data_IF_425043869683
#
_entry.id   IF_425043869683
#
_cell.length_a   1.000
_cell.length_b   1.000
_cell.length_c   1.000
_cell.angle_alpha   90.00
_cell.angle_beta   90.00
_cell.angle_gamma   90.00
#
_symmetry.space_group_name_H-M   'P 1'
#
loop_
_entity.id
_entity.type
_entity.pdbx_description
1 polymer ?
#
# COMPACT_ATOMS: atom_id res chain seq x y z
N UNK A 1 -28.58 16.81 -0.17
CA UNK A 1 -27.65 16.08 -1.22
C UNK A 1 -27.33 14.47 -0.34
N UNK A 2 -27.96 13.30 -0.67
CA UNK A 2 -27.32 12.68 -0.10
C UNK A 2 -25.77 11.86 -0.65
N UNK A 3 -24.23 11.92 -0.30
CA UNK A 3 -23.13 11.73 -0.56
C UNK A 3 -23.62 10.77 -1.66
N UNK A 4 -22.97 10.52 -2.60
CA UNK A 4 -22.98 9.48 -4.03
C UNK A 4 -22.16 8.57 -3.35
N UNK A 5 -22.39 7.25 -2.75
CA UNK A 5 -22.02 6.24 -2.55
C UNK A 5 -21.21 5.39 -3.72
N UNK A 6 -20.34 6.40 -3.96
CA UNK A 6 -18.91 5.50 -4.67
C UNK A 6 -18.68 3.96 -4.93
N UNK A 7 -19.47 3.10 -5.13
CA UNK A 7 -19.18 1.71 -4.66
C UNK A 7 -17.69 1.85 -5.30
N UNK A 8 -16.94 0.81 -4.32
CA UNK A 8 -15.41 0.69 -5.16
C UNK A 8 -15.84 -0.38 -6.34
N UNK A 9 -14.81 0.40 -7.40
CA UNK A 9 -15.16 -0.22 -8.73
C UNK A 9 -14.37 -0.75 -8.59
N UNK A 10 -14.53 -1.98 -8.56
CA UNK A 10 -14.15 -3.89 -9.00
C UNK A 10 -13.55 -3.59 -10.55
N UNK A 11 -12.58 -3.99 -10.78
CA UNK A 11 -11.85 -3.79 -11.89
C UNK A 11 -12.45 -4.32 -13.27
N UNK A 12 -12.51 -3.48 -14.13
CA UNK A 12 -13.73 -3.61 -15.93
C UNK A 12 -14.15 -5.19 -15.43
N UNK A 13 -14.97 -6.22 -16.30
CA UNK A 13 -15.45 -7.19 -15.91
C UNK A 13 -15.00 -8.17 -17.31
N UNK A 14 -14.23 -7.40 -17.78
CA UNK A 14 -13.63 -8.14 -19.60
C UNK A 14 -12.40 -8.18 -18.47
N UNK A 15 -11.34 -7.45 -18.13
CA UNK A 15 -10.34 -7.70 -17.57
C UNK A 15 -10.49 -8.78 -16.35
N UNK A 16 -11.05 -8.64 -15.41
CA UNK A 16 -11.60 -9.77 -14.22
C UNK A 16 -11.82 -10.87 -15.07
N UNK A 17 -12.67 -11.10 -15.56
CA UNK A 17 -12.34 -12.43 -16.34
C UNK A 17 -11.51 -13.24 -17.20
N UNK A 18 -10.59 -11.96 -17.75
CA UNK A 18 -9.76 -12.74 -18.81
C UNK A 18 -8.27 -12.82 -17.31
N UNK A 19 -8.28 -11.99 -16.47
CA UNK A 19 -7.44 -12.27 -15.41
C UNK A 19 -7.27 -13.30 -14.49
N UNK A 20 -8.57 -13.62 -14.05
CA UNK A 20 -8.86 -14.82 -13.58
C UNK A 20 -8.83 -16.05 -14.43
N UNK A 21 -9.30 -16.57 -15.87
CA UNK A 21 -8.22 -17.43 -16.73
C UNK A 21 -7.08 -17.31 -16.73
N UNK A 22 -6.11 -16.23 -16.81
CA UNK A 22 -4.47 -16.64 -17.08
C UNK A 22 -3.99 -16.67 -15.57
N UNK A 23 -4.78 -16.69 -14.64
CA UNK A 23 -4.17 -16.83 -13.50
C UNK A 23 -4.12 -18.60 -13.32
N UNK A 24 -5.67 -18.95 -13.62
CA UNK A 24 -5.90 -20.65 -13.59
C UNK A 24 -5.33 -21.71 -14.38
N UNK A 25 -4.74 -21.06 -15.57
CA UNK A 25 -4.32 -21.44 -16.88
C UNK A 25 -2.96 -22.30 -16.21
N UNK A 26 -3.20 -23.39 -15.57
CA UNK A 26 -1.87 -24.42 -15.60
C UNK A 26 -1.19 -24.95 -17.05
N UNK A 27 -1.60 -24.82 -17.95
CA UNK A 27 -0.89 -24.87 -18.82
C UNK A 27 0.37 -24.39 -19.46
N UNK A 28 0.16 -23.29 -19.12
CA UNK A 28 1.08 -22.03 -19.17
C UNK A 28 2.33 -21.46 -17.68
N UNK A 29 3.50 -22.08 -17.99
CA UNK A 29 4.27 -21.95 -16.70
C UNK A 29 4.40 -20.31 -16.36
N UNK A 30 4.74 -20.25 -15.37
CA UNK A 30 5.40 -18.63 -14.63
C UNK A 30 6.37 -18.23 -15.17
N UNK A 31 7.28 -18.70 -16.05
CA UNK A 31 8.20 -18.67 -16.95
C UNK A 31 7.74 -18.21 -18.12
N UNK A 32 6.83 -18.68 -19.07
CA UNK A 32 6.31 -18.44 -20.17
C UNK A 32 5.28 -17.26 -20.19
N UNK A 33 4.55 -16.86 -19.25
CA UNK A 33 3.85 -16.40 -18.76
C UNK A 33 4.68 -14.78 -18.29
N UNK A 34 5.67 -14.87 -17.77
CA UNK A 34 6.64 -13.80 -17.62
C UNK A 34 6.92 -13.06 -19.10
N UNK A 35 7.49 -14.30 -19.71
CA UNK A 35 8.07 -13.95 -20.78
C UNK A 35 7.13 -12.94 -21.68
N UNK A 36 6.06 -13.89 -22.20
CA UNK A 36 4.78 -13.17 -22.73
C UNK A 36 3.93 -11.51 -22.08
N UNK A 37 3.96 -11.36 -20.91
CA UNK A 37 3.88 -9.97 -19.75
C UNK A 37 5.74 -8.93 -20.46
N UNK A 38 6.81 -9.44 -20.72
CA UNK A 38 7.58 -8.63 -20.52
C UNK A 38 7.92 -8.00 -21.80
N UNK A 39 7.17 -8.96 -22.98
CA UNK A 39 7.15 -8.56 -24.70
C UNK A 39 6.09 -7.10 -24.48
N UNK A 40 4.91 -7.30 -23.75
CA UNK A 40 4.05 -6.02 -23.85
C UNK A 40 4.19 -5.24 -22.94
N UNK A 41 5.52 -5.49 -21.56
CA UNK A 41 6.15 -4.09 -21.24
C UNK A 41 6.93 -3.42 -22.25
N UNK A 42 7.50 -3.95 -23.21
CA UNK A 42 8.45 -3.20 -24.21
C UNK A 42 7.89 -2.18 -24.64
N UNK A 43 6.33 -2.24 -25.03
CA UNK A 43 5.66 -1.16 -25.18
C UNK A 43 5.60 0.25 -24.34
N UNK A 44 6.37 0.10 -23.69
CA UNK A 44 6.85 1.16 -22.65
C UNK A 44 8.15 2.08 -23.16
N UNK A 45 8.79 1.20 -23.65
CA UNK A 45 10.55 1.37 -23.93
C UNK A 45 10.69 3.01 -25.24
N UNK A 46 9.27 2.42 -26.43
CA UNK A 46 9.18 2.90 -27.57
C UNK A 46 9.07 4.56 -27.29
N UNK A 47 10.07 4.73 -27.79
CA UNK A 47 10.02 6.75 -27.81
C UNK A 47 8.58 7.27 -28.08
N UNK A 48 7.97 6.99 -28.97
CA UNK A 48 6.43 7.16 -29.60
C UNK A 48 5.44 7.58 -28.87
N UNK A 49 5.94 6.72 -27.80
CA UNK A 49 4.45 6.79 -26.35
C UNK A 49 4.99 7.59 -25.00
N UNK A 50 6.17 7.67 -25.10
CA UNK A 50 6.84 8.64 -23.90
C UNK A 50 6.10 9.70 -23.09
N UNK A 51 5.58 10.17 -24.22
CA UNK A 51 4.24 10.95 -23.93
C UNK A 51 3.24 10.62 -23.02
N UNK A 52 2.58 9.28 -23.05
CA UNK A 52 1.85 9.12 -22.20
C UNK A 52 2.44 8.16 -21.29
N UNK A 53 3.99 7.46 -20.71
CA UNK A 53 4.55 6.55 -19.60
C UNK A 53 4.44 7.39 -18.02
N UNK A 54 4.25 8.66 -18.60
CA UNK A 54 4.14 9.50 -16.92
C UNK A 54 2.60 9.52 -16.26
N UNK A 55 2.31 8.73 -15.25
CA UNK A 55 0.75 9.47 -14.43
C UNK A 55 1.46 10.86 -14.62
N UNK A 56 0.19 11.73 -14.06
CA UNK A 56 0.21 12.90 -13.80
C UNK A 56 1.08 13.52 -12.49
N UNK A 57 1.74 12.31 -12.06
CA UNK A 57 1.45 12.55 -10.62
C UNK A 57 3.01 13.74 -10.82
N UNK A 58 3.57 14.74 -9.38
CA UNK A 58 4.37 15.44 -9.54
C UNK A 58 6.16 15.08 -9.95
N UNK A 59 6.11 16.34 -11.15
CA UNK A 59 7.28 15.88 -12.46
C UNK A 59 8.52 15.41 -11.28
N UNK A 60 8.92 15.58 -10.35
CA UNK A 60 9.68 15.42 -9.42
C UNK A 60 10.09 13.95 -8.99
N UNK A 61 9.05 12.90 -9.53
CA UNK A 61 9.12 11.37 -9.32
C UNK A 61 8.87 10.80 -10.44
N UNK A 62 9.96 10.34 -11.09
CA UNK A 62 10.56 9.46 -12.38
C UNK A 62 9.67 8.07 -12.59
N UNK A 63 8.85 7.72 -11.68
CA UNK A 63 7.97 6.97 -11.44
C UNK A 63 7.24 6.00 -12.89
N UNK A 64 7.30 5.55 -13.19
CA UNK A 64 6.89 5.01 -14.70
C UNK A 64 6.12 3.54 -14.28
N UNK A 65 5.13 3.08 -15.04
CA UNK A 65 4.65 2.08 -14.75
C UNK A 65 5.53 0.82 -15.53
N UNK A 66 6.50 0.70 -16.00
CA UNK A 66 7.36 -0.35 -15.93
C UNK A 66 7.97 -0.48 -14.74
N UNK A 67 8.68 0.97 -13.87
CA UNK A 67 9.24 0.69 -12.55
C UNK A 67 8.39 -0.12 -11.87
N UNK A 68 7.23 0.15 -11.37
CA UNK A 68 6.21 -0.50 -10.84
C UNK A 68 6.08 -2.19 -10.72
N UNK A 69 5.98 -2.02 -12.19
CA UNK A 69 5.91 -3.79 -12.48
C UNK A 69 7.19 -4.32 -12.17
N UNK A 70 8.45 -4.10 -12.33
CA UNK A 70 9.74 -3.96 -11.89
C UNK A 70 9.98 -4.38 -10.64
N UNK A 71 9.31 -3.35 -10.30
CA UNK A 71 9.67 -3.93 -8.34
C UNK A 71 8.46 -4.11 -8.15
N UNK A 72 7.57 -5.02 -8.24
CA UNK A 72 6.50 -5.76 -8.00
C UNK A 72 7.16 -7.07 -8.26
N UNK A 73 7.60 -7.67 -9.35
CA UNK A 73 8.59 -8.80 -9.92
C UNK A 73 9.69 -8.49 -8.61
N UNK A 74 10.68 -7.98 -8.62
CA UNK A 74 12.00 -7.99 -7.97
C UNK A 74 11.26 -8.25 -5.83
N UNK A 75 9.89 -7.66 -5.25
CA UNK A 75 9.49 -7.92 -4.42
C UNK A 75 9.11 -9.80 -4.40
N UNK A 76 8.36 -10.02 -5.32
CA UNK A 76 7.88 -10.93 -5.43
C UNK A 76 9.11 -12.28 -5.56
N UNK A 77 10.03 -11.87 -5.83
CA UNK A 77 11.08 -12.99 -6.07
C UNK A 77 11.72 -12.93 -4.63
N UNK A 78 12.08 -11.29 -4.18
CA UNK A 78 12.93 -11.62 -2.88
C UNK A 78 12.58 -12.39 -1.57
N UNK A 79 10.76 -12.02 -1.71
CA UNK A 79 9.58 -12.56 -0.46
C UNK A 79 9.59 -14.01 -0.47
N UNK A 80 10.02 -14.66 -2.31
CA UNK A 80 9.45 -16.13 -2.11
C UNK A 80 8.15 -16.36 -2.60
N UNK A 81 7.53 -15.53 -3.19
CA UNK A 81 6.33 -15.64 -3.48
C UNK A 81 6.38 -15.84 -5.14
N UNK A 82 6.25 -16.75 -5.77
CA UNK A 82 5.63 -17.01 -7.42
C UNK A 82 4.33 -16.32 -7.44
N UNK A 83 3.47 -16.69 -6.88
CA UNK A 83 2.28 -16.24 -6.82
C UNK A 83 2.08 -14.93 -7.20
N UNK A 84 3.43 -13.85 -7.17
CA UNK A 84 2.99 -13.11 -6.84
C UNK A 84 3.90 -12.23 -8.20
N UNK A 85 4.50 -13.11 -9.08
CA UNK A 85 4.87 -12.73 -9.83
C UNK A 85 3.77 -13.26 -11.34
N UNK A 86 3.57 -14.16 -10.61
CA UNK A 86 2.08 -15.02 -11.39
C UNK A 86 1.29 -13.81 -11.69
N UNK A 87 0.92 -13.29 -10.77
CA UNK A 87 -0.48 -11.96 -10.48
C UNK A 87 0.19 -11.10 -11.35
N UNK A 88 1.02 -10.59 -11.38
CA UNK A 88 1.79 -8.83 -12.33
C UNK A 88 1.74 -9.57 -13.79
N UNK A 89 2.39 -10.94 -13.64
CA UNK A 89 2.38 -11.28 -15.51
C UNK A 89 0.95 -11.40 -15.67
N UNK A 90 -0.02 -11.64 -15.23
CA UNK A 90 -1.53 -12.45 -15.72
C UNK A 90 -1.98 -11.00 -15.71
N UNK A 91 -2.21 -9.84 -15.06
CA UNK A 91 -2.47 -8.65 -15.21
C UNK A 91 -1.90 -8.21 -16.42
N UNK A 92 -0.37 -7.76 -16.93
CA UNK A 92 -0.40 -7.55 -17.78
C UNK A 92 -0.89 -8.20 -19.22
N UNK A 93 -0.78 -9.37 -19.28
CA UNK A 93 -1.39 -10.04 -20.37
C UNK A 93 -2.77 -9.76 -20.80
N UNK A 94 -3.58 -9.61 -19.32
CA UNK A 94 -4.67 -9.33 -19.62
C UNK A 94 -5.09 -8.21 -19.92
N UNK A 95 -4.30 -7.11 -20.00
CA UNK A 95 -4.50 -5.53 -20.63
C UNK A 95 -4.20 -5.70 -22.29
N UNK A 96 -2.90 -6.82 -22.28
CA UNK A 96 -2.85 -6.90 -23.57
C UNK A 96 -4.30 -7.55 -24.46
N UNK A 97 -4.47 -8.90 -24.15
CA UNK A 97 -5.61 -9.65 -24.37
C UNK A 97 -6.98 -8.79 -24.42
N UNK A 98 -7.63 -8.17 -23.92
CA UNK A 98 -8.73 -7.00 -23.25
C UNK A 98 -8.59 -6.16 -24.84
N UNK A 99 -7.39 -5.46 -24.88
CA UNK A 99 -7.21 -4.80 -26.11
C UNK A 99 -7.46 -4.91 -27.20
N UNK A 100 -6.75 -6.32 -27.53
CA UNK A 100 -7.11 -6.67 -28.78
C UNK A 100 -8.53 -7.70 -29.43
N UNK A 101 -9.13 -7.91 -28.26
CA UNK A 101 -10.39 -8.43 -28.17
C UNK A 101 -11.97 -7.99 -28.21
N UNK A 102 -11.62 -6.23 -27.39
CA UNK A 102 -12.78 -5.48 -26.98
C UNK A 102 -12.57 -4.25 -27.07
N UNK A 103 -13.57 -4.12 -28.25
CA UNK A 103 -13.94 -2.47 -28.58
C UNK A 103 -14.31 -1.70 -26.99
N UNK A 104 -14.65 -2.23 -25.98
CA UNK A 104 -15.36 -1.83 -25.30
C UNK A 104 -14.78 -0.95 -23.95
N UNK A 105 -13.40 -1.31 -23.70
CA UNK A 105 -12.88 -0.82 -22.49
C UNK A 105 -12.85 0.69 -22.43
N UNK A 106 -12.68 1.40 -23.45
CA UNK A 106 -13.09 2.60 -22.97
C UNK A 106 -13.43 3.42 -24.89
N UNK A 107 -14.25 3.43 -24.66
CA UNK A 107 -15.14 4.19 -25.87
C UNK A 107 -14.06 5.58 -26.46
N UNK A 108 -13.71 6.19 -25.19
CA UNK A 108 -12.85 7.30 -26.00
C UNK A 108 -11.52 7.57 -26.60
N UNK A 109 -11.20 6.09 -26.27
CA UNK A 109 -9.75 5.40 -26.51
C UNK A 109 -9.76 5.13 -28.26
N UNK A 110 -11.15 4.68 -29.55
CA UNK A 110 -10.59 4.66 -30.41
C UNK A 110 -9.95 5.39 -31.19
N UNK A 111 -9.97 6.87 -31.17
CA UNK A 111 -8.47 7.55 -31.88
C UNK A 111 -7.03 7.26 -31.70
N UNK A 112 -6.93 6.18 -30.81
CA UNK A 112 -5.49 5.54 -30.49
C UNK A 112 -5.29 4.66 -31.24
N UNK A 113 -3.67 4.54 -31.35
CA UNK A 113 -2.66 3.41 -32.15
C UNK A 113 -3.38 1.76 -31.21
N UNK A 114 -2.94 0.82 -31.48
CA UNK A 114 -3.29 -0.40 -30.45
C UNK A 114 -1.97 -0.19 -28.94
N UNK A 115 -0.85 -0.09 -29.44
CA UNK A 115 0.39 0.78 -28.14
C UNK A 115 0.20 1.59 -27.47
N UNK A 116 -0.51 3.01 -27.58
CA UNK A 116 -1.20 3.74 -26.94
C UNK A 116 -2.26 3.38 -26.10
N UNK A 117 -3.14 2.08 -26.39
CA UNK A 117 -4.00 1.88 -25.63
C UNK A 117 -3.83 1.01 -24.84
N UNK A 118 -2.63 0.16 -25.03
CA UNK A 118 -1.55 -0.65 -23.81
C UNK A 118 -0.67 0.40 -23.39
N UNK A 119 -0.18 1.18 -23.31
CA UNK A 119 0.03 2.02 -22.29
C UNK A 119 -0.23 2.57 -21.64
N UNK A 120 -1.68 2.99 -21.72
CA UNK A 120 -2.69 3.53 -21.13
C UNK A 120 -3.56 2.41 -20.05
N UNK A 121 -3.26 1.47 -20.54
CA UNK A 121 -4.27 0.37 -19.77
C UNK A 121 -2.87 -0.21 -18.88
N UNK A 122 -1.68 -0.18 -19.42
CA UNK A 122 -0.95 -0.83 -17.94
C UNK A 122 -0.62 0.14 -17.25
N UNK A 123 -0.40 1.89 -17.32
CA UNK A 123 -0.31 2.83 -16.33
C UNK A 123 -1.55 3.12 -15.32
N UNK A 124 -2.37 2.62 -16.28
CA UNK A 124 -3.94 2.54 -15.45
C UNK A 124 -3.78 0.96 -14.12
N UNK A 125 -3.35 -0.15 -15.03
CA UNK A 125 -2.86 -1.30 -14.07
C UNK A 125 -1.97 -1.38 -12.72
N UNK A 126 -0.81 -0.64 -13.48
CA UNK A 126 0.38 -0.07 -12.38
C UNK A 126 0.01 1.25 -11.36
N UNK A 127 -1.15 1.76 -10.97
CA UNK A 127 -1.54 3.00 -10.66
C UNK A 127 -3.16 2.01 -9.28
N UNK A 128 -3.66 1.33 -10.29
CA UNK A 128 -4.44 0.33 -9.42
C UNK A 128 -3.85 -0.40 -8.55
N UNK A 129 -3.25 -1.38 -8.75
CA UNK A 129 -2.23 -2.06 -7.96
C UNK A 129 -1.39 -0.85 -6.75
N UNK A 130 -0.66 0.12 -7.22
CA UNK A 130 -0.58 0.54 -5.82
C UNK A 130 -1.30 1.48 -4.91
N UNK A 131 -2.83 1.68 -6.07
CA UNK A 131 -3.98 2.09 -4.39
C UNK A 131 -4.09 1.09 -3.87
N UNK A 132 -4.25 -0.07 -4.27
CA UNK A 132 -4.57 -1.58 -3.82
C UNK A 132 -3.81 -1.87 -2.68
N UNK A 133 -2.43 -2.03 -3.04
CA UNK A 133 -1.68 -2.49 -2.14
C UNK A 133 -1.74 -1.43 -1.03
N UNK A 134 -1.46 -0.44 -1.18
CA UNK A 134 -2.12 0.92 0.48
C UNK A 134 -2.91 1.03 0.53
N UNK A 135 -4.43 0.49 0.37
CA UNK A 135 -5.69 0.69 0.51
C UNK A 135 -5.58 0.40 2.22
N UNK A 136 -4.97 -0.43 2.90
CA UNK A 136 -4.90 -1.21 4.19
C UNK A 136 -4.35 0.43 5.20
N UNK A 137 -3.39 1.15 4.41
CA UNK A 137 -2.39 1.78 5.17
C UNK A 137 -3.16 3.25 5.29
N UNK A 138 -3.93 3.89 4.42
CA UNK A 138 -4.84 4.77 4.31
C UNK A 138 -6.08 5.20 5.40
N UNK A 139 -6.02 5.69 6.40
CA UNK A 139 -6.49 6.40 7.08
C UNK A 139 -8.43 6.62 6.63
N UNK A 140 -8.89 5.63 7.84
CA UNK A 140 -10.56 5.82 6.58
C UNK A 140 -10.82 6.83 7.11
N UNK A 141 -11.24 7.46 8.69
CA UNK A 141 -11.78 8.48 8.99
C UNK A 141 -11.69 9.28 10.10
N UNK A 142 -11.89 10.42 11.31
CA UNK A 142 -12.39 10.73 11.99
C UNK A 142 -12.58 9.31 13.24
N UNK A 143 -12.29 9.82 13.83
CA UNK A 143 -12.31 8.63 15.37
C UNK A 143 -13.79 8.88 16.20
N UNK A 144 -14.37 8.04 16.68
CA UNK A 144 -15.76 8.14 17.19
C UNK A 144 -15.41 8.02 18.33
N UNK A 145 -16.22 7.99 19.40
CA UNK A 145 -16.38 8.36 21.07
C UNK A 145 -15.89 6.68 21.08
N UNK A 146 -16.68 5.71 20.57
CA UNK A 146 -16.71 4.23 21.19
C UNK A 146 -15.19 3.57 20.62
N UNK A 147 -14.51 3.86 19.38
CA UNK A 147 -13.12 3.79 19.22
C UNK A 147 -11.93 4.47 19.97
N UNK A 148 -12.23 5.41 20.96
CA UNK A 148 -11.69 5.89 21.89
C UNK A 148 -11.25 4.89 22.80
N UNK A 149 -12.52 4.33 23.39
CA UNK A 149 -12.79 3.44 24.23
C UNK A 149 -12.27 2.01 23.81
N UNK A 150 -12.03 1.52 23.06
CA UNK A 150 -11.50 0.53 22.83
C UNK A 150 -9.93 0.61 22.48
N UNK A 151 -9.66 1.67 21.72
CA UNK A 151 -8.66 1.97 21.73
C UNK A 151 -7.55 1.89 22.77
N UNK A 152 -8.24 2.67 24.00
CA UNK A 152 -7.71 2.69 25.35
C UNK A 152 -7.20 1.56 25.93
N UNK A 153 -8.53 0.40 25.72
CA UNK A 153 -8.08 -0.72 26.15
C UNK A 153 -6.76 -1.13 25.34
N UNK A 154 -7.30 -1.63 24.07
CA UNK A 154 -6.01 -2.34 23.36
C UNK A 154 -4.71 -1.83 23.55
N UNK A 155 -4.57 -0.02 24.18
CA UNK A 155 -3.18 0.45 24.56
C UNK A 155 -2.82 -0.33 25.65
N UNK A 156 -3.92 -0.50 26.81
CA UNK A 156 -3.15 -1.49 27.99
C UNK A 156 -2.73 -3.02 27.37
N UNK A 157 -3.92 -3.21 26.97
CA UNK A 157 -3.13 -5.28 26.13
C UNK A 157 -1.92 -4.82 25.76
N UNK A 158 -1.37 -4.09 25.08
CA UNK A 158 -0.05 -3.97 24.05
C UNK A 158 0.91 -3.67 24.53
N UNK A 159 0.38 -2.63 26.00
CA UNK A 159 1.67 -1.95 26.76
C UNK A 159 2.04 -3.32 27.78
N UNK A 160 1.49 -4.12 27.92
CA UNK A 160 1.00 -5.90 28.78
C UNK A 160 2.17 -6.17 28.35
N UNK A 161 1.67 -6.48 26.80
CA UNK A 161 2.35 -7.76 26.27
C UNK A 161 3.56 -7.29 25.81
N UNK A 162 4.09 -5.77 25.51
CA UNK A 162 5.27 -5.59 25.24
C UNK A 162 6.20 -5.13 26.37
N UNK A 163 5.80 -5.39 27.69
CA UNK A 163 6.14 -4.96 28.92
C UNK A 163 6.53 -3.95 29.01
N UNK A 164 5.78 -2.92 28.21
CA UNK A 164 6.28 -1.40 28.26
C UNK A 164 7.06 -0.98 27.48
N UNK A 165 7.89 -1.87 26.39
CA UNK A 165 9.04 -1.35 26.07
C UNK A 165 8.82 -1.32 24.42
N UNK A 166 9.28 0.14 23.61
CA UNK A 166 9.02 0.50 22.23
C UNK A 166 9.72 -0.64 22.14
N UNK A 167 9.55 -1.53 20.49
CA UNK A 167 9.52 -2.28 19.53
C UNK A 167 10.65 -1.72 19.14
N UNK A 168 10.92 -0.79 18.54
CA UNK A 168 12.61 -0.36 17.78
C UNK A 168 13.28 0.33 18.63
N UNK A 169 13.49 0.51 19.55
CA UNK A 169 14.37 1.10 20.73
C UNK A 169 15.13 0.31 22.10
N UNK A 170 13.92 -0.36 22.28
CA UNK A 170 14.07 -0.70 23.82
C UNK A 170 14.00 -0.52 24.78
N UNK A 171 13.44 1.11 24.76
CA UNK A 171 13.25 1.81 25.64
C UNK A 171 11.79 1.88 26.18
N UNK A 172 11.85 2.22 27.78
CA UNK A 172 10.42 2.21 28.21
C UNK A 172 9.65 3.77 27.36
N UNK A 173 8.16 3.56 27.03
CA UNK A 173 7.00 4.18 26.49
C UNK A 173 7.17 5.40 27.13
N UNK A 174 7.54 5.91 28.38
CA UNK A 174 7.45 6.73 28.96
C UNK A 174 8.83 7.53 29.67
N UNK A 175 10.00 6.91 28.93
CA UNK A 175 11.43 7.71 29.02
C UNK A 175 10.86 9.42 28.27
N UNK A 176 10.41 9.84 28.53
CA UNK A 176 10.10 11.42 27.56
C UNK A 176 10.81 11.47 26.66
N UNK A 177 11.17 12.76 26.35
CA UNK A 177 11.28 13.10 25.06
C UNK A 177 12.63 12.65 24.45
N UNK A 178 13.57 11.89 25.51
CA UNK A 178 14.68 11.38 25.57
C UNK A 178 14.51 10.22 24.22
N UNK A 179 13.43 9.97 23.79
CA UNK A 179 13.45 8.76 22.73
C UNK A 179 14.21 8.80 21.63
N UNK A 180 15.27 8.89 21.41
CA UNK A 180 16.13 8.67 20.21
C UNK A 180 15.70 8.06 19.05
N UNK A 181 14.96 7.23 18.93
CA UNK A 181 14.63 5.82 18.20
C UNK A 181 14.75 6.69 16.74
N UNK A 182 13.81 7.99 16.52
CA UNK A 182 14.31 8.61 15.10
C UNK A 182 14.93 10.10 15.25
N UNK A 183 15.65 10.85 14.29
CA UNK A 183 15.96 11.67 14.22
C UNK A 183 15.33 13.03 13.48
N UNK A 184 14.49 12.72 12.74
CA UNK A 184 13.68 13.74 12.44
C UNK A 184 12.64 14.79 13.05
N UNK A 185 12.99 15.81 12.64
CA UNK A 185 12.49 16.81 13.50
C UNK A 185 10.32 16.75 13.33
N UNK A 186 10.03 15.60 14.29
CA UNK A 186 8.46 15.71 13.99
C UNK A 186 7.98 16.88 14.80
N UNK A 187 7.34 18.01 14.78
CA UNK A 187 7.20 18.98 15.39
C UNK A 187 6.56 18.39 16.14
N UNK A 188 5.34 17.42 16.42
CA UNK A 188 4.39 16.72 17.39
C UNK A 188 4.90 15.64 18.17
N UNK A 189 5.23 15.89 19.48
CA UNK A 189 6.20 14.44 19.72
C UNK A 189 5.13 14.79 21.05
N UNK A 190 4.32 13.28 21.35
CA UNK A 190 3.61 13.23 22.58
C UNK A 190 4.29 12.26 23.11
N UNK A 191 4.45 12.16 24.78
CA UNK A 191 4.39 11.45 25.82
C UNK A 191 4.06 10.31 25.52
N UNK A 192 2.83 10.08 25.35
CA UNK A 192 2.15 9.25 25.60
C UNK A 192 2.37 7.68 25.05
N UNK A 193 2.47 6.64 25.40
CA UNK A 193 2.68 5.28 24.56
C UNK A 193 1.82 5.51 23.42
N UNK A 194 1.84 4.97 22.14
CA UNK A 194 1.46 4.81 21.01
C UNK A 194 1.68 3.22 20.62
N UNK A 195 0.28 2.74 21.07
CA UNK A 195 0.51 1.46 20.39
C UNK A 195 -0.08 2.08 19.22
N UNK A 196 0.56 1.62 17.72
CA UNK A 196 0.93 1.57 16.28
C UNK A 196 -0.12 0.63 15.44
N UNK A 197 -1.44 0.73 14.72
CA UNK A 197 -1.64 0.15 13.91
C UNK A 197 -1.29 -0.09 12.62
N UNK A 198 -0.96 -1.24 12.50
CA UNK A 198 -0.17 -1.64 11.05
C UNK A 198 -1.40 -1.77 9.99
N UNK A 199 -2.27 -2.07 9.91
CA UNK A 199 -3.52 -1.71 8.89
C UNK A 199 -4.10 -0.89 9.58
N UNK A 200 -4.94 0.63 8.78
CA UNK A 200 -5.67 1.31 9.65
C UNK A 200 -6.73 1.12 9.33
N UNK A 201 -7.27 -0.03 8.06
CA UNK A 201 -8.53 -0.46 8.38
C UNK A 201 -9.25 -2.08 8.14
N UNK A 202 -10.40 -2.34 8.84
CA UNK A 202 -10.21 -4.02 9.16
C UNK A 202 -10.66 -4.61 7.65
N UNK A 203 -11.01 -5.88 8.08
CA UNK A 203 -10.79 -6.89 6.63
C UNK A 203 -12.01 -7.47 6.93
N UNK A 204 -13.11 -7.33 6.26
CA UNK A 204 -14.25 -7.80 5.59
C UNK A 204 -15.48 -7.26 7.03
N UNK A 205 -15.35 -6.20 6.90
CA UNK A 205 -17.14 -5.55 7.90
C UNK A 205 -17.63 -4.64 6.87
N UNK A 206 -18.68 -5.42 6.01
CA UNK A 206 -18.46 -5.27 4.74
C UNK A 206 -19.60 -3.84 4.57
N UNK A 207 -20.30 -3.72 5.80
CA UNK A 207 -21.26 -2.30 5.73
C UNK A 207 -20.30 -0.72 6.76
N UNK A 208 -18.76 -1.48 6.89
CA UNK A 208 -17.95 -0.53 7.59
C UNK A 208 -17.41 0.65 6.44
N UNK A 209 -17.30 1.71 6.32
CA UNK A 209 -16.55 2.66 5.54
C UNK A 209 -15.25 2.55 5.95
N UNK A 210 -14.39 1.87 7.03
CA UNK A 210 -13.50 1.30 7.39
C UNK A 210 -12.53 0.11 6.79
N UNK A 211 -13.73 -0.35 6.03
CA UNK A 211 -13.04 -1.69 5.43
C UNK A 211 -11.86 -1.76 3.71
N UNK A 212 -11.05 -2.49 3.96
CA UNK A 212 -10.33 -2.99 3.13
C UNK A 212 -11.13 -2.80 1.41
N UNK A 213 -10.98 -2.23 0.76
CA UNK A 213 -12.10 -2.60 -0.49
C UNK A 213 -11.90 -3.81 -1.00
N UNK A 214 -13.08 -5.04 -1.54
CA UNK A 214 -12.76 -5.88 -2.27
C UNK A 214 -11.82 -6.04 -2.98
N UNK A 215 -11.78 -4.81 -4.13
CA UNK A 215 -10.59 -4.91 -4.75
C UNK A 215 -9.22 -4.86 -4.46
N UNK A 216 -8.98 -4.22 -3.52
CA UNK A 216 -8.04 -4.07 -2.70
C UNK A 216 -8.12 -5.42 -1.94
N UNK A 217 -8.66 -6.07 -1.07
CA UNK A 217 -8.34 -7.29 -0.50
C UNK A 217 -7.77 -8.47 -1.67
N UNK A 218 -8.39 -8.47 -3.10
CA UNK A 218 -8.37 -9.44 -3.94
C UNK A 218 -6.88 -9.05 -4.46
N UNK A 219 -6.35 -8.44 -4.68
CA UNK A 219 -5.00 -7.89 -4.97
C UNK A 219 -4.13 -8.36 -3.46
N UNK A 220 -4.46 -7.89 -2.36
CA UNK A 220 -3.50 -8.55 -1.39
C UNK A 220 -3.76 -10.24 -1.01
N UNK A 221 -4.30 -10.71 -1.48
CA UNK A 221 -4.60 -11.90 -1.23
C UNK A 221 -3.29 -12.31 -2.61
N UNK A 222 -3.83 -11.84 -3.93
CA UNK A 222 -2.75 -13.12 -5.11
C UNK A 222 -1.62 -12.08 -5.19
N UNK A 223 -1.50 -11.27 -4.76
CA UNK A 223 0.02 -10.51 -4.66
C UNK A 223 0.59 -10.92 -3.38
N UNK A 224 0.22 -10.60 -2.02
CA UNK A 224 1.22 -10.89 -0.80
C UNK A 224 0.51 -12.18 -0.13
N UNK A 225 -0.34 -12.72 -0.72
CA UNK A 225 -0.34 -13.86 -0.36
C UNK A 225 -1.42 -13.65 1.25
N UNK A 226 -2.03 -12.84 1.44
CA UNK A 226 -3.03 -12.61 2.84
C UNK A 226 -3.67 -13.68 2.50
N UNK A 227 -3.95 -14.21 4.19
CA UNK A 227 -4.94 -15.29 4.24
C UNK A 227 -6.29 -14.88 5.40
N UNK A 228 -5.43 -13.85 5.83
CA UNK A 228 -6.41 -13.22 6.87
C UNK A 228 -7.75 -13.12 6.67
N UNK A 229 -8.97 -13.57 7.07
CA UNK A 229 -10.35 -13.31 6.28
C UNK A 229 -10.82 -12.31 6.72
N UNK A 230 -10.74 -11.91 8.31
CA UNK A 230 -11.56 -10.69 9.17
C UNK A 230 -9.89 -10.34 9.82
N UNK A 231 -10.55 -8.73 9.78
CA UNK A 231 -9.15 -8.05 10.98
C UNK A 231 -10.30 -6.70 11.05
N UNK A 232 -9.67 -6.93 12.57
CA UNK A 232 -10.36 -6.14 13.59
C UNK A 232 -9.26 -4.59 13.73
N UNK A 233 -9.35 -3.72 13.20
CA UNK A 233 -8.43 -2.49 13.41
C UNK A 233 -8.34 -2.62 14.84
N UNK A 234 -9.10 -2.67 15.83
CA UNK A 234 -8.62 -2.40 17.31
C UNK A 234 -7.83 -3.83 17.93
N UNK A 235 -7.15 -4.91 17.03
CA UNK A 235 -7.20 -5.98 17.33
C UNK A 235 -5.74 -5.76 17.76
N UNK A 236 -4.87 -6.48 18.79
CA UNK A 236 -3.81 -6.62 19.49
C UNK A 236 -2.72 -7.18 18.11
N UNK A 237 -3.10 -7.87 17.32
CA UNK A 237 -2.58 -8.69 16.41
C UNK A 237 -2.19 -7.96 15.08
N UNK A 238 -3.08 -6.45 15.28
CA UNK A 238 -2.94 -5.58 14.18
C UNK A 238 -1.80 -4.12 14.72
N UNK A 239 -1.15 -4.28 16.17
CA UNK A 239 -0.80 -3.41 16.85
C UNK A 239 0.77 -3.45 17.79
N UNK A 240 1.31 -2.58 17.14
CA UNK A 240 2.95 -2.74 17.51
C UNK A 240 2.81 -1.67 18.69
N UNK A 241 3.79 -1.68 20.00
CA UNK A 241 4.28 -1.15 20.58
C UNK A 241 5.45 -0.34 20.19
N UNK A 242 5.03 1.53 20.02
CA UNK A 242 6.61 1.92 18.93
C UNK A 242 6.05 3.80 20.00
N UNK A 243 7.32 4.23 20.07
CA UNK A 243 7.46 5.69 20.32
C UNK A 243 6.77 6.48 19.24
N UNK A 244 6.08 7.61 19.48
CA UNK A 244 5.50 7.88 18.41
C UNK A 244 5.95 8.24 17.00
N UNK A 245 7.40 8.83 17.54
CA UNK A 245 8.09 9.09 16.13
C UNK A 245 8.75 8.04 14.97
N UNK A 246 8.67 6.73 15.93
CA UNK A 246 9.25 5.76 15.34
C UNK A 246 7.81 4.60 14.54
N UNK A 247 6.52 5.33 15.10
CA UNK A 247 4.73 4.89 14.59
C UNK A 247 5.20 5.65 13.44
N UNK A 248 5.40 6.77 13.44
CA UNK A 248 5.44 7.76 12.56
C UNK A 248 6.24 7.42 11.08
N UNK A 249 7.37 6.98 11.53
CA UNK A 249 8.23 6.39 10.45
C UNK A 249 7.87 4.72 9.79
N UNK A 250 7.32 4.40 10.52
CA UNK A 250 6.78 2.71 10.19
C UNK A 250 5.27 2.79 9.49
N UNK A 251 4.97 3.47 9.93
CA UNK A 251 3.29 4.00 8.92
C UNK A 251 3.90 5.29 7.04
N UNK A 252 5.04 5.61 7.60
CA UNK A 252 5.23 6.17 5.83
C UNK A 252 6.13 5.16 5.21
N UNK A 253 6.40 3.66 5.44
CA UNK A 253 7.45 3.02 4.97
C UNK A 253 8.77 3.37 5.18
N UNK A 254 9.55 3.75 6.02
CA UNK A 254 10.69 4.16 6.12
C UNK A 254 11.94 3.48 6.82
N UNK A 255 11.06 2.25 7.75
CA UNK A 255 11.01 0.94 8.07
C UNK A 255 10.21 0.19 7.72
N UNK A 256 10.32 -1.21 8.01
CA UNK A 256 9.49 -2.59 8.59
C UNK A 256 10.19 -3.72 9.11
N UNK A 257 9.69 -4.44 8.96
CA UNK A 257 10.03 -5.78 9.65
C UNK A 257 9.50 -6.93 8.44
N UNK A 258 10.84 -7.76 8.34
CA UNK A 258 10.35 -8.58 7.64
C UNK A 258 10.92 -10.41 8.37
N UNK A 259 10.44 -11.60 7.79
CA UNK A 259 10.14 -12.19 8.26
C UNK A 259 11.19 -12.99 8.52
N UNK A 260 12.03 -13.73 9.31
CA UNK A 260 13.64 -14.31 9.29
C UNK A 260 13.17 -15.87 8.83
N UNK A 261 13.94 -16.47 8.96
CA UNK A 261 13.57 -18.26 8.90
C UNK A 261 13.48 -18.49 10.51
N UNK A 262 13.51 -17.71 11.12
CA UNK A 262 12.39 -18.10 12.36
C UNK A 262 11.22 -18.14 12.92
N UNK A 263 10.24 -18.10 13.08
CA UNK A 263 8.94 -17.72 12.68
C UNK A 263 8.83 -16.78 13.99
N UNK A 264 9.38 -15.91 15.11
CA UNK A 264 9.10 -15.07 15.83
C UNK A 264 10.07 -14.34 15.83
N UNK A 265 10.79 -14.33 14.44
CA UNK A 265 12.03 -13.16 14.34
C UNK A 265 11.93 -12.58 13.36
N UNK A 266 12.45 -10.83 13.47
CA UNK A 266 11.84 -10.26 12.52
C UNK A 266 13.23 -9.20 11.67
N UNK A 267 13.54 -9.30 10.99
CA UNK A 267 14.96 -8.01 10.09
C UNK A 267 13.95 -7.10 10.24
N UNK A 268 14.99 -5.96 10.95
CA UNK A 268 14.48 -4.30 11.16
C UNK A 268 15.19 -3.88 9.30
N UNK A 269 14.17 -3.92 8.56
CA UNK A 269 14.70 -3.34 7.06
C UNK A 269 14.58 -1.51 6.97
N UNK A 270 15.58 -1.12 6.65
CA UNK A 270 15.33 0.29 6.45
C UNK A 270 15.34 0.28 5.04
N UNK A 271 14.31 1.64 4.64
CA UNK A 271 14.23 2.09 3.40
C UNK A 271 14.92 3.68 3.39
N UNK A 272 14.40 4.26 4.59
CA UNK A 272 14.88 5.62 4.54
C UNK A 272 16.34 5.69 4.53
N UNK A 273 16.94 6.80 3.81
CA UNK A 273 18.51 7.27 3.87
C UNK A 273 18.98 7.05 5.83
N UNK A 274 20.21 6.71 6.06
CA UNK A 274 20.11 5.92 7.15
C UNK A 274 20.78 7.12 8.66
N UNK A 275 20.14 8.47 7.83
CA UNK A 275 19.91 9.78 9.18
C UNK A 275 18.92 9.58 9.31
N UNK A 276 18.03 9.39 9.63
CA UNK A 276 15.92 9.30 9.22
C UNK A 276 15.98 8.86 10.88
N UNK A 277 16.25 7.36 11.11
CA UNK A 277 16.54 6.78 11.80
C UNK A 277 17.66 7.14 13.01
N UNK A 278 17.08 6.36 14.43
CA UNK A 278 18.15 6.63 15.24
C UNK A 278 19.70 6.30 15.34
N UNK A 279 20.39 6.46 15.78
CA UNK A 279 21.28 5.17 15.79
C UNK A 279 21.82 4.12 15.82
N UNK A 280 20.92 3.80 16.90
CA UNK A 280 20.35 2.30 17.83
C UNK A 280 18.85 1.81 17.71
N UNK A 281 18.69 0.77 16.73
CA UNK A 281 18.17 -0.15 16.97
C UNK A 281 18.32 -1.12 16.75
N UNK A 282 17.68 -2.01 17.14
CA UNK A 282 17.93 -3.63 17.14
C UNK A 282 17.69 -4.55 15.16
N UNK A 283 19.16 -5.06 15.11
CA UNK A 283 18.69 -5.50 13.57
C UNK A 283 18.05 -6.43 13.64
N UNK A 284 17.57 -7.04 14.76
CA UNK A 284 16.38 -8.19 14.83
C UNK A 284 15.65 -8.23 15.66
N UNK A 285 13.93 -7.95 15.98
CA UNK A 285 12.93 -7.89 16.69
C UNK A 285 12.75 -9.70 16.93
N UNK A 286 12.35 -9.91 17.91
CA UNK A 286 11.74 -11.01 18.20
C UNK A 286 10.18 -11.00 19.04
N UNK A 287 9.30 -11.50 18.44
CA UNK A 287 7.76 -11.38 19.32
C UNK A 287 7.90 -13.26 20.31
N UNK A 288 8.02 -12.71 21.46
CA UNK A 288 7.82 -14.08 22.25
C UNK A 288 6.32 -14.19 23.07
N UNK A 289 5.67 -15.45 23.12
CA UNK A 289 4.29 -15.67 24.00
C UNK A 289 5.11 -15.44 25.16
N UNK A 290 4.42 -14.57 25.89
CA UNK A 290 4.53 -14.83 27.57
C UNK A 290 4.51 -15.76 28.00
N UNK A 291 5.45 -16.61 28.31
CA UNK A 291 5.21 -17.78 29.17
C UNK A 291 5.68 -17.50 30.60
N UNK A 292 4.62 -18.18 31.09
CA UNK A 292 4.61 -17.93 32.54
C UNK A 292 5.92 -17.93 33.46
N UNK A 293 5.71 -16.99 34.43
CA UNK A 293 6.63 -16.66 35.81
C UNK A 293 5.85 -17.96 36.48
N UNK A 294 6.98 -18.98 36.68
CA UNK A 294 6.46 -20.62 37.34
C UNK A 294 6.05 -20.12 38.96
N UNK A 295 5.60 -19.10 39.22
CA UNK A 295 5.15 -18.63 40.71
C UNK A 295 3.80 -18.18 40.23
N UNK A 296 3.19 -17.50 39.09
CA UNK A 296 1.52 -17.16 39.05
C UNK A 296 0.82 -18.18 39.09
N UNK A 297 -0.15 -18.37 39.91
CA UNK A 297 -1.21 -19.35 39.77
C UNK A 297 -2.63 -19.10 39.24
N UNK A 298 -2.66 -17.74 38.34
CA UNK A 298 -3.94 -17.37 37.98
C UNK A 298 -4.13 -17.81 36.28
N UNK A 299 -5.34 -17.38 36.01
CA UNK A 299 -5.64 -17.95 34.81
C UNK A 299 -4.73 -17.28 33.82
N UNK A 300 -3.87 -17.57 32.75
CA UNK A 300 -2.84 -16.83 31.98
C UNK A 300 -4.16 -16.04 30.76
N UNK A 301 -4.04 -14.69 30.74
CA UNK A 301 -4.69 -14.32 29.36
C UNK A 301 -3.35 -14.54 28.24
N UNK A 302 -3.76 -15.13 27.50
CA UNK A 302 -2.51 -15.45 26.20
C UNK A 302 -3.14 -14.14 25.38
N UNK A 303 -2.01 -13.11 25.81
CA UNK A 303 -1.50 -11.98 24.86
C UNK A 303 -1.18 -12.41 23.40
N UNK A 304 -2.57 -12.34 22.67
CA UNK A 304 -2.20 -11.76 21.16
C UNK A 304 -0.71 -11.08 20.54
N UNK A 305 0.25 -11.85 20.08
CA UNK A 305 0.79 -11.27 19.00
C UNK A 305 0.45 -11.23 17.65
N UNK A 306 1.57 -9.91 17.17
CA UNK A 306 1.46 -9.15 16.12
C UNK A 306 1.17 -10.10 14.71
N UNK A 307 0.37 -10.56 14.31
CA UNK A 307 0.07 -11.30 12.83
C UNK A 307 1.36 -10.67 11.61
N UNK A 308 2.18 -12.32 11.49
CA UNK A 308 2.95 -12.07 10.37
C UNK A 308 2.63 -11.45 9.22
N UNK A 309 1.02 -12.21 8.95
CA UNK A 309 0.70 -11.40 7.59
C UNK A 309 0.69 -10.41 7.35
N UNK A 310 -0.14 -9.60 7.98
CA UNK A 310 0.02 -7.57 8.37
C UNK A 310 1.53 -7.32 7.64
N UNK A 311 2.36 -7.99 9.00
CA UNK A 311 3.70 -7.69 8.60
C UNK A 311 4.39 -7.70 7.54
N UNK A 312 4.31 -8.92 6.77
CA UNK A 312 4.66 -9.29 5.36
C UNK A 312 3.95 -8.02 4.50
N UNK A 313 2.87 -8.05 4.67
CA UNK A 313 1.90 -7.19 3.55
C UNK A 313 2.64 -5.64 3.71
N UNK A 314 2.95 -5.47 4.89
CA UNK A 314 3.28 -4.12 5.27
C UNK A 314 4.81 -3.91 4.51
N UNK A 315 5.42 -5.17 4.83
CA UNK A 315 7.63 -5.04 4.63
C UNK A 315 7.28 -5.05 2.63
N UNK A 316 6.37 -5.96 2.42
CA UNK A 316 6.11 -6.18 0.71
C UNK A 316 5.85 -5.26 -0.20
N UNK A 317 4.98 -4.07 0.87
CA UNK A 317 4.55 -2.79 0.07
C UNK A 317 5.25 -1.85 0.25
N UNK A 318 6.42 -1.95 1.50
CA UNK A 318 7.34 -1.04 1.83
C UNK A 318 8.20 -1.28 0.74
N UNK A 319 8.68 -2.41 0.17
CA UNK A 319 9.96 -2.67 -0.91
C UNK A 319 9.63 -2.48 -2.07
N UNK A 320 8.03 -2.94 -2.48
CA UNK A 320 7.46 -2.06 -3.83
C UNK A 320 7.56 -0.37 -4.03
N UNK A 321 7.84 0.20 -2.58
CA UNK A 321 7.60 1.63 -2.67
C UNK A 321 9.04 2.27 -3.56
N UNK A 322 10.34 1.74 -2.62
CA UNK A 322 11.10 1.66 -2.80
C UNK A 322 11.97 1.34 -4.29
N UNK A 323 11.67 0.24 -4.44
CA UNK A 323 11.86 -0.28 -5.63
C UNK A 323 11.39 0.46 -7.16
N UNK A 324 10.29 1.09 -6.54
CA UNK A 324 9.54 1.54 -7.67
C UNK A 324 10.08 3.10 -7.94
N UNK A 325 10.47 3.78 -6.67
CA UNK A 325 10.87 5.19 -6.68
C UNK A 325 9.69 5.62 -5.88
N UNK A 326 8.28 5.04 -5.66
CA UNK A 326 7.48 5.78 -5.11
C UNK A 326 7.27 6.40 -4.24
N UNK A 327 7.98 5.87 -3.22
CA UNK A 327 8.64 6.56 -1.27
C UNK A 327 7.99 7.59 -1.64
N UNK A 328 8.69 8.79 -2.18
CA UNK A 328 8.42 10.14 -1.89
C UNK A 328 6.63 10.59 -2.88
N UNK A 329 5.83 10.11 -3.28
CA UNK A 329 4.85 10.15 -3.38
C UNK A 329 3.88 10.05 -2.56
N UNK A 330 4.34 9.19 -1.26
CA UNK A 330 3.97 9.11 -0.34
C UNK A 330 3.78 9.82 0.97
N UNK A 331 4.98 10.10 1.25
CA UNK A 331 5.85 10.73 2.28
C UNK A 331 5.51 12.42 2.09
N UNK A 332 5.32 12.91 0.99
CA UNK A 332 4.66 14.18 1.25
C UNK A 332 3.61 14.53 1.81
N UNK A 333 3.03 14.01 2.85
CA UNK A 333 1.65 15.08 3.51
C UNK A 333 1.91 16.39 3.45
N UNK A 334 2.89 17.19 3.78
CA UNK A 334 3.10 18.76 4.40
C UNK A 334 3.29 19.79 3.20
N UNK A 335 3.64 18.98 1.65
CA UNK A 335 3.18 20.49 0.83
C UNK A 335 1.60 20.36 0.61
N UNK A 336 0.81 19.43 0.80
CA UNK A 336 -0.90 19.39 0.84
C UNK A 336 -1.71 19.84 2.59
N UNK A 337 -0.89 19.75 2.82
CA UNK A 337 -1.46 19.93 3.88
C UNK A 337 -0.50 21.41 5.44
N UNK A 338 -0.27 22.47 4.17
CA UNK A 338 -0.56 23.98 5.03
C UNK A 338 -2.34 24.49 5.00
N UNK A 339 -2.96 23.11 5.47
CA UNK A 339 -4.05 23.78 6.17
C UNK A 339 -3.98 23.59 7.87
N UNK A 340 -5.34 24.65 8.25
CA UNK A 340 -5.05 24.88 9.57
C UNK A 340 -5.85 23.71 10.08
N UNK A 341 -5.57 23.06 11.21
CA UNK A 341 -6.38 22.69 12.32
C UNK A 341 -7.49 22.17 11.97
N UNK A 342 -7.94 20.97 11.40
CA UNK A 342 -9.50 21.39 10.51
C UNK A 342 -10.35 20.33 11.96
N UNK A 343 -10.67 21.39 12.15
CA UNK A 343 -12.50 20.79 12.59
C UNK A 343 -13.32 21.44 12.34
N UNK A 344 -13.11 21.62 10.86
CA UNK A 344 -14.28 21.97 9.90
C UNK A 344 -14.47 21.37 8.37
N UNK A 345 -15.00 20.59 8.23
CA UNK A 345 -15.48 20.31 6.86
C UNK A 345 -14.63 19.82 5.85
N UNK A 346 -14.80 18.39 5.43
CA UNK A 346 -14.25 17.50 4.52
C UNK A 346 -14.92 17.34 3.38
N UNK A 347 -14.92 18.14 2.60
CA UNK A 347 -15.80 17.86 1.33
C UNK A 347 -14.99 17.48 0.48
N UNK A 348 -14.00 18.76 0.26
CA UNK A 348 -13.12 19.17 -0.50
C UNK A 348 -12.41 18.08 -1.15
N UNK A 349 -11.65 16.86 -0.80
CA UNK A 349 -10.76 15.97 -0.98
C UNK A 349 -11.21 15.04 -2.68
N UNK A 350 -12.50 14.84 -1.89
CA UNK A 350 -13.09 13.93 -2.98
C UNK A 350 -13.81 14.42 -4.11
N UNK A 351 -13.67 15.63 -3.96
CA UNK A 351 -14.08 16.63 -5.24
C UNK A 351 -12.65 17.17 -6.13
N UNK A 352 -11.54 17.28 -5.66
CA UNK A 352 -9.90 17.86 -6.27
C UNK A 352 -9.53 16.27 -6.93
N UNK A 353 -9.92 15.12 -6.29
CA UNK A 353 -9.51 14.27 -6.73
C UNK A 353 -10.33 13.96 -7.80
N UNK A 354 -11.45 13.85 -8.12
CA UNK A 354 -12.72 13.66 -9.29
C UNK A 354 -11.73 14.85 -10.23
N UNK A 355 -11.63 15.88 -9.97
CA UNK A 355 -11.40 17.26 -10.99
C UNK A 355 -10.41 17.14 -11.50
N UNK A 356 -9.65 16.37 -10.50
CA UNK A 356 -8.22 16.21 -11.21
C UNK A 356 -8.22 14.54 -12.58
N UNK A 357 -8.90 14.04 -12.24
CA UNK A 357 -9.65 13.00 -13.10
C UNK A 357 -9.99 13.50 -14.19
N UNK A 358 -11.19 14.38 -14.72
CA UNK A 358 -11.49 15.45 -15.58
C UNK A 358 -10.50 16.21 -16.08
N UNK A 359 -9.62 17.11 -15.40
CA UNK A 359 -8.61 17.88 -16.12
C UNK A 359 -7.55 16.81 -16.79
N UNK A 360 -7.07 15.70 -16.31
CA UNK A 360 -6.30 14.94 -17.39
C UNK A 360 -7.34 14.44 -18.49
N UNK A 361 -8.43 13.85 -18.88
CA UNK A 361 -9.30 13.81 -19.69
C UNK A 361 -9.44 15.50 -20.61
N UNK A 362 -9.27 16.36 -20.02
CA UNK A 362 -9.36 17.99 -21.03
C UNK A 362 -8.33 18.03 -21.32
N UNK A 363 -7.19 17.61 -20.55
CA UNK A 363 -5.68 17.60 -20.95
C UNK A 363 -5.34 16.66 -22.53
N UNK A 364 -5.78 15.46 -22.57
CA UNK A 364 -5.85 14.93 -23.17
C UNK A 364 -6.57 15.52 -24.72
N UNK A 365 -7.76 16.00 -24.42
CA UNK A 365 -8.47 16.34 -25.31
C UNK A 365 -7.83 18.07 -26.00
N UNK A 366 -7.17 18.53 -25.27
CA UNK A 366 -6.70 19.70 -25.83
C UNK A 366 -5.27 19.52 -26.74
N UNK A 367 -4.62 18.41 -26.23
CA UNK A 367 -3.12 17.76 -27.13
C UNK A 367 -4.17 17.08 -28.40
N UNK A 368 -4.58 16.15 -27.78
CA UNK A 368 -5.78 15.78 -29.59
C UNK A 368 -6.02 17.05 -30.43
N UNK A 369 -6.82 18.16 -29.97
CA UNK A 369 -7.30 19.27 -30.97
C UNK A 369 -6.12 20.00 -31.22
N UNK A 370 -4.45 20.18 -30.38
CA UNK A 370 -3.35 20.99 -31.34
C UNK A 370 -3.02 19.53 -31.93
N UNK A 371 -2.70 18.49 -31.87
CA UNK A 371 -1.92 17.38 -33.08
C UNK A 371 -3.26 17.22 -34.15
N UNK A 372 -4.65 17.42 -33.76
CA UNK A 372 -5.46 17.60 -35.04
C UNK A 372 -5.17 19.15 -36.19
N UNK A 373 -5.23 20.09 -35.35
CA UNK A 373 -4.29 21.21 -36.40
C UNK A 373 -3.17 20.81 -37.00
N UNK A 374 -2.25 20.26 -36.12
CA UNK A 374 -0.91 20.14 -37.05
C UNK A 374 -0.62 19.50 -37.93
N UNK A 375 -1.98 18.68 -38.66
CA UNK A 375 -2.26 17.48 -39.67
C UNK A 375 -3.32 18.00 -40.60
N UNK A 376 -3.46 19.72 -40.46
CA UNK A 376 -4.29 20.01 -41.35
C UNK A 376 -3.72 21.18 -42.43
N UNK A 377 -1.96 21.21 -42.80
CA UNK A 377 -0.86 22.04 -43.60
C UNK A 377 -0.38 20.57 -44.86
#
# INVERSE_FOLDING_TARGET
MAPSTVTPQMYHSAFTTTLDTLLHDRTQSNSALRERAQLHLAVLDRPQVASYTLPDLDPCLEITAKRVFIAMYQVGDEFHKPASARFVSAGICACAEVIATSSGWHHELHALTSDERLVEALNQLAMDLLTDLRCPFIRSRKFRPEDEAQWLELQRVVVKRDHHLCLLCGRLIWDGPAGDCVKYACHARTDRPCGGRIFQRSILEPDEPNTVHERSYFTLRRYCGLNETSLDVFSPRNTLLLHDPALKAFSHFLWSLKATAKADQYRVVVFAPDHNLGMKYPSVVTFKPHNKHPEDHLPEEILELPSPELLLVHAMFGSVLEYSGCRNALIRPNVILNLPNCDSGGTALAQRLSHMWSIAGLRQHVMKFARKLGRLS
#
